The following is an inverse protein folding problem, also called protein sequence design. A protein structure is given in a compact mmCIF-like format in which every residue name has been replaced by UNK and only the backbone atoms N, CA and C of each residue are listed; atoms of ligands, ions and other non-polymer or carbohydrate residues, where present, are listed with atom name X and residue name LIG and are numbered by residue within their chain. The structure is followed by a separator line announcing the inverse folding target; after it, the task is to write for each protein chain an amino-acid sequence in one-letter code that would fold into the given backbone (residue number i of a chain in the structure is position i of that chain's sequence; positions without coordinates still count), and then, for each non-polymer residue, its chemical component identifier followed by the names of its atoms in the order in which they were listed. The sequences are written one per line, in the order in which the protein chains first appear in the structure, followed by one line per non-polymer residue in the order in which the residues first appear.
data_IF_627772126351
#
_entry.id   IF_627772126351
#
_cell.length_a   1.000
_cell.length_b   1.000
_cell.length_c   1.000
_cell.angle_alpha   90.00
_cell.angle_beta   90.00
_cell.angle_gamma   90.00
#
_symmetry.space_group_name_H-M   'P 1'
#
loop_
_entity.id
_entity.type
_entity.pdbx_description
1 polymer ?
#
# COMPACT_ATOMS: atom_id res chain seq x y z
N UNK A 1 -24.56 -11.31 -6.65
CA UNK A 1 -23.48 -10.08 -6.84
C UNK A 1 -22.73 -10.16 -8.17
N UNK A 2 -22.09 -9.72 -8.76
CA UNK A 2 -20.67 -10.14 -10.03
C UNK A 2 -20.00 -9.35 -9.11
N UNK A 3 -18.18 -10.55 -9.48
CA UNK A 3 -17.50 -10.40 -8.49
C UNK A 3 -16.49 -9.58 -9.72
N UNK A 4 -15.67 -8.63 -9.32
CA UNK A 4 -14.88 -7.44 -9.82
C UNK A 4 -13.71 -8.10 -9.92
N UNK A 5 -12.70 -7.84 -10.68
CA UNK A 5 -11.26 -7.53 -10.70
C UNK A 5 -10.86 -6.62 -11.36
N UNK A 6 -10.37 -5.79 -10.57
CA UNK A 6 -9.77 -4.41 -11.35
C UNK A 6 -8.04 -4.26 -11.08
N UNK A 7 -7.73 -4.12 -12.48
CA UNK A 7 -6.55 -4.15 -12.92
C UNK A 7 -6.01 -2.96 -12.90
N UNK A 8 -5.23 -2.02 -12.30
CA UNK A 8 -4.64 -0.67 -12.71
C UNK A 8 -3.03 -0.57 -12.52
N UNK A 9 -2.95 0.78 -12.76
CA UNK A 9 -1.39 1.12 -13.67
C UNK A 9 -1.59 2.09 -14.63
N UNK A 10 -0.18 2.50 -14.81
CA UNK A 10 -0.13 3.63 -15.89
C UNK A 10 0.13 3.00 -17.13
N UNK A 11 0.20 3.31 -18.20
CA UNK A 11 0.19 3.08 -19.61
C UNK A 11 1.28 2.04 -19.65
N UNK A 12 1.63 1.00 -20.33
CA UNK A 12 2.70 0.11 -20.44
C UNK A 12 3.32 -0.61 -18.94
N UNK A 13 2.62 -0.48 -17.70
CA UNK A 13 2.96 -1.17 -16.80
C UNK A 13 2.39 -2.46 -16.43
N UNK A 14 2.17 -3.11 -17.99
CA UNK A 14 2.01 -4.80 -17.56
C UNK A 14 0.85 -5.08 -17.19
N UNK A 15 -0.30 -4.15 -17.29
CA UNK A 15 -2.04 -4.71 -17.10
C UNK A 15 -1.97 -5.92 -18.08
N UNK A 16 -2.25 -5.72 -19.28
CA UNK A 16 -2.84 -6.27 -20.23
C UNK A 16 -1.70 -7.80 -19.89
N UNK A 17 -0.39 -7.60 -20.05
CA UNK A 17 0.29 -8.75 -19.61
C UNK A 17 -0.41 -9.94 -19.31
N UNK A 18 -0.81 -9.01 -17.49
CA UNK A 18 -0.90 -9.67 -16.14
C UNK A 18 -2.42 -10.29 -16.48
N UNK A 19 -3.26 -9.73 -17.41
CA UNK A 19 -4.70 -9.59 -17.61
C UNK A 19 -4.32 -11.33 -18.65
N UNK A 20 -3.25 -10.90 -19.44
CA UNK A 20 -3.38 -12.22 -20.60
C UNK A 20 -2.58 -13.59 -19.83
N UNK A 21 -1.83 -13.44 -19.10
CA UNK A 21 -1.33 -14.55 -18.14
C UNK A 21 -2.35 -15.19 -17.21
N UNK A 22 -3.01 -14.33 -16.66
CA UNK A 22 -4.54 -14.89 -15.73
C UNK A 22 -5.78 -15.36 -16.56
N UNK A 23 -5.54 -15.26 -17.55
CA UNK A 23 -6.87 -15.59 -18.26
C UNK A 23 -6.59 -17.18 -19.12
N UNK A 24 -5.34 -17.16 -19.01
CA UNK A 24 -4.46 -18.54 -19.62
C UNK A 24 -4.34 -19.49 -18.66
N UNK A 25 -4.71 -19.39 -17.30
CA UNK A 25 -4.47 -20.06 -16.31
C UNK A 25 -5.70 -21.08 -16.07
N UNK A 26 -5.59 -22.51 -15.96
CA UNK A 26 -6.55 -23.40 -16.23
C UNK A 26 -7.26 -22.77 -14.75
N UNK A 27 -7.10 -22.76 -13.39
CA UNK A 27 -7.67 -22.26 -11.82
C UNK A 27 -8.72 -20.81 -11.83
N UNK A 28 -8.35 -20.11 -13.16
CA UNK A 28 -9.25 -18.80 -13.44
C UNK A 28 -10.44 -18.46 -14.40
N UNK A 29 -10.74 -20.63 -15.08
CA UNK A 29 -11.36 -20.67 -15.61
C UNK A 29 -12.94 -20.16 -15.31
N UNK A 30 -13.79 -20.19 -15.74
CA UNK A 30 -15.03 -19.87 -15.33
C UNK A 30 -16.16 -20.72 -16.33
N UNK A 31 -17.36 -21.37 -15.90
CA UNK A 31 -18.22 -22.16 -16.64
C UNK A 31 -18.87 -20.82 -17.12
N UNK A 32 -19.14 -20.07 -16.71
CA UNK A 32 -19.89 -18.73 -18.12
C UNK A 32 -18.89 -18.06 -18.75
N UNK A 33 -19.60 -16.44 -19.04
CA UNK A 33 -18.57 -15.41 -19.83
C UNK A 33 -18.04 -14.33 -18.92
N UNK A 34 -16.88 -13.85 -18.89
CA UNK A 34 -16.04 -12.86 -18.39
C UNK A 34 -16.33 -11.92 -19.30
N UNK A 35 -16.43 -10.98 -18.74
CA UNK A 35 -16.56 -9.50 -19.60
C UNK A 35 -15.36 -8.58 -18.86
N UNK A 36 -14.31 -8.69 -20.09
CA UNK A 36 -13.31 -7.62 -20.30
C UNK A 36 -13.37 -6.47 -20.67
N UNK A 37 -13.32 -5.10 -19.66
CA UNK A 37 -13.91 -3.55 -19.78
C UNK A 37 -11.78 -3.19 -20.45
N UNK A 38 -11.96 -2.65 -21.49
CA UNK A 38 -10.45 -2.65 -21.80
C UNK A 38 -10.54 -0.56 -21.47
N UNK A 39 -9.98 0.13 -20.18
CA UNK A 39 -10.04 1.19 -20.54
C UNK A 39 -8.76 2.29 -20.83
N UNK A 40 -7.78 1.77 -21.48
CA UNK A 40 -6.82 2.01 -21.99
C UNK A 40 -6.34 0.64 -23.04
N UNK A 41 -6.08 1.67 -24.55
CA UNK A 41 -5.61 0.53 -25.60
C UNK A 41 -3.80 1.12 -25.61
N UNK A 42 -3.12 -0.14 -25.02
CA UNK A 42 -1.45 0.19 -25.37
C UNK A 42 -1.17 -0.68 -26.16
N UNK A 43 0.41 -0.90 -26.01
CA UNK A 43 0.98 -1.61 -27.82
C UNK A 43 0.72 -2.88 -27.36
N UNK A 44 0.09 -3.65 -26.58
CA UNK A 44 0.11 -5.02 -26.27
C UNK A 44 -1.73 -5.23 -26.43
N UNK A 45 -1.59 -5.98 -27.73
CA UNK A 45 -3.18 -6.40 -28.08
C UNK A 45 -3.73 -7.88 -27.29
N UNK A 46 -4.59 -7.75 -27.31
CA UNK A 46 -5.22 -9.09 -26.59
C UNK A 46 -5.66 -10.36 -27.45
N UNK A 47 -5.13 -11.71 -27.62
CA UNK A 47 -5.11 -12.43 -28.39
C UNK A 47 -6.38 -13.17 -28.69
N UNK A 48 -7.20 -12.78 -30.07
CA UNK A 48 -8.62 -13.44 -30.11
C UNK A 48 -8.71 -15.32 -30.08
N UNK A 49 -7.47 -15.61 -30.18
CA UNK A 49 -8.04 -17.27 -29.62
C UNK A 49 -7.89 -17.26 -28.22
N UNK A 50 -7.10 -16.76 -27.41
CA UNK A 50 -6.88 -16.58 -26.06
C UNK A 50 -8.36 -16.54 -25.50
N UNK A 51 -8.93 -14.83 -25.88
CA UNK A 51 -10.15 -14.59 -25.69
C UNK A 51 -11.31 -15.61 -25.74
N UNK A 52 -11.45 -15.91 -26.81
CA UNK A 52 -12.01 -17.45 -27.22
C UNK A 52 -12.52 -18.39 -26.47
N UNK A 53 -10.92 -18.79 -26.01
CA UNK A 53 -10.92 -19.90 -24.89
C UNK A 53 -10.95 -20.16 -24.01
N UNK A 54 -11.08 -18.54 -23.02
CA UNK A 54 -10.95 -18.13 -21.99
C UNK A 54 -12.76 -17.62 -22.01
N UNK A 55 -13.38 -17.96 -22.63
CA UNK A 55 -14.53 -16.94 -22.88
C UNK A 55 -14.93 -15.69 -22.87
N UNK A 56 -14.04 -15.08 -22.89
CA UNK A 56 -13.88 -13.92 -22.67
C UNK A 56 -14.32 -12.62 -23.51
N UNK A 57 -15.38 -12.06 -23.41
CA UNK A 57 -15.57 -10.86 -24.47
C UNK A 57 -14.96 -9.41 -23.87
N UNK A 58 -14.54 -9.11 -24.88
CA UNK A 58 -13.76 -7.47 -24.62
C UNK A 58 -14.35 -6.22 -25.30
N UNK A 59 -15.00 -5.24 -24.30
CA UNK A 59 -15.50 -4.11 -24.88
C UNK A 59 -14.74 -2.98 -24.59
N UNK A 60 -14.37 -2.22 -25.31
CA UNK A 60 -13.21 -1.42 -25.56
C UNK A 60 -14.66 0.11 -24.70
N UNK A 61 -13.73 1.10 -23.52
CA UNK A 61 -14.05 2.20 -22.99
C UNK A 61 -13.23 2.77 -23.12
N UNK A 62 -13.10 3.94 -23.77
CA UNK A 62 -11.85 4.88 -23.92
C UNK A 62 -11.95 6.63 -23.79
N UNK A 63 -13.61 6.98 -23.29
CA UNK A 63 -13.74 7.81 -22.44
C UNK A 63 -13.84 7.72 -21.46
N UNK A 64 -13.60 8.95 -19.92
CA UNK A 64 -13.93 8.22 -18.83
C UNK A 64 -15.49 8.88 -18.41
N UNK A 65 -15.63 9.48 -19.36
CA UNK A 65 -17.35 9.64 -19.05
C UNK A 65 -18.39 8.63 -19.41
N UNK A 66 -17.99 7.78 -20.11
CA UNK A 66 -18.16 6.55 -20.60
C UNK A 66 -18.69 5.69 -19.88
N UNK A 67 -17.57 5.58 -18.72
CA UNK A 67 -17.31 4.60 -17.74
C UNK A 67 -18.42 4.82 -16.55
N UNK A 68 -19.47 4.77 -16.72
CA UNK A 68 -20.29 4.83 -15.95
C UNK A 68 -21.57 3.70 -15.59
N UNK A 69 -22.18 3.96 -14.41
CA UNK A 69 -23.51 2.45 -14.15
C UNK A 69 -23.87 2.36 -14.74
N UNK A 70 -24.90 3.23 -15.64
CA UNK A 70 -26.03 2.92 -16.84
C UNK A 70 -24.70 2.11 -17.75
N UNK A 71 -24.13 2.73 -18.44
CA UNK A 71 -23.39 2.24 -19.57
C UNK A 71 -22.83 0.46 -18.93
N UNK A 72 -22.59 0.39 -18.12
CA UNK A 72 -22.00 -0.89 -17.50
C UNK A 72 -22.91 -1.70 -17.21
N UNK A 73 -24.06 -1.56 -17.07
CA UNK A 73 -25.50 -2.27 -16.64
C UNK A 73 -26.02 -2.65 -17.81
N UNK A 74 -25.67 -1.80 -18.86
CA UNK A 74 -26.00 -1.78 -21.05
C UNK A 74 -25.13 -3.42 -21.01
N UNK A 75 -24.13 -3.23 -20.79
CA UNK A 75 -22.96 -4.22 -21.19
C UNK A 75 -23.31 -5.61 -20.37
N UNK A 76 -23.55 -5.35 -19.00
CA UNK A 76 -24.17 -6.80 -18.54
C UNK A 76 -25.34 -6.84 -18.55
N UNK A 77 -26.43 -6.48 -18.94
CA UNK A 77 -27.02 -7.35 -20.06
C UNK A 77 -27.39 -7.73 -21.02
N UNK A 78 -26.38 -6.96 -21.87
CA UNK A 78 -26.10 -7.28 -23.31
C UNK A 78 -25.52 -8.74 -23.43
N UNK A 79 -24.43 -8.91 -22.03
CA UNK A 79 -23.48 -9.87 -22.43
C UNK A 79 -23.56 -11.36 -21.19
N UNK A 80 -24.03 -11.03 -20.36
CA UNK A 80 -24.61 -11.69 -18.75
C UNK A 80 -23.03 -12.69 -18.60
N UNK A 81 -23.14 -11.45 -18.03
CA UNK A 81 -21.15 -11.99 -17.61
C UNK A 81 -21.69 -12.80 -16.23
N UNK A 82 -20.50 -13.85 -16.27
CA UNK A 82 -20.44 -14.74 -14.51
C UNK A 82 -19.56 -13.82 -13.94
N UNK A 83 -18.56 -13.18 -14.24
CA UNK A 83 -17.49 -12.41 -13.60
C UNK A 83 -16.76 -11.32 -14.93
N UNK A 84 -16.58 -9.93 -14.07
CA UNK A 84 -15.68 -8.72 -14.62
C UNK A 84 -14.33 -9.25 -14.48
N UNK A 85 -13.47 -8.01 -15.44
CA UNK A 85 -11.94 -7.73 -15.30
C UNK A 85 -12.18 -6.63 -15.71
N UNK A 86 -12.09 -5.45 -15.24
CA UNK A 86 -11.70 -3.98 -15.59
C UNK A 86 -9.86 -3.38 -15.71
N UNK A 87 -9.55 -3.87 -16.97
CA UNK A 87 -8.35 -2.90 -16.84
C UNK A 87 -8.47 -1.25 -16.96
N UNK A 88 -8.16 -0.71 -15.71
CA UNK A 88 -8.19 0.36 -15.91
C UNK A 88 -7.42 1.27 -16.28
N UNK A 89 -7.96 2.75 -17.19
CA UNK A 89 -6.75 3.78 -17.24
C UNK A 89 -6.40 4.09 -15.87
N UNK A 90 -5.31 4.36 -16.43
CA UNK A 90 -4.05 5.07 -15.46
C UNK A 90 -3.97 6.41 -15.18
N UNK A 91 -4.49 7.00 -16.03
CA UNK A 91 -4.29 8.51 -16.16
C UNK A 91 -6.26 9.17 -15.41
N UNK A 92 -7.17 8.15 -15.79
CA UNK A 92 -8.40 8.45 -14.61
C UNK A 92 -8.13 8.60 -13.09
N UNK A 93 -9.22 9.33 -13.18
CA UNK A 93 -9.36 9.65 -11.43
C UNK A 93 -9.76 8.27 -10.70
N UNK A 94 -9.26 7.65 -10.27
CA UNK A 94 -9.62 6.61 -9.35
C UNK A 94 -10.90 6.78 -8.32
N UNK A 95 -10.86 7.94 -7.45
CA UNK A 95 -12.17 8.28 -6.76
C UNK A 95 -13.25 8.78 -7.48
N UNK A 96 -13.41 8.40 -8.65
CA UNK A 96 -14.32 8.69 -9.89
C UNK A 96 -15.23 7.35 -10.65
N UNK A 97 -14.26 6.31 -10.13
CA UNK A 97 -14.80 5.00 -10.35
C UNK A 97 -16.08 4.68 -9.97
N UNK A 98 -17.16 4.71 -10.34
CA UNK A 98 -18.46 4.01 -9.66
C UNK A 98 -18.97 2.59 -10.58
N UNK A 99 -19.19 1.48 -9.73
CA UNK A 99 -19.48 0.55 -10.53
C UNK A 99 -20.94 0.61 -9.78
N UNK A 100 -21.94 -0.62 -10.91
CA UNK A 100 -23.19 -0.90 -10.06
C UNK A 100 -22.95 -1.12 -8.60
N UNK A 101 -24.39 -1.51 -8.41
CA UNK A 101 -24.36 -1.24 -6.36
C UNK A 101 -23.96 -3.47 -6.12
N UNK A 102 -24.34 -3.75 -7.36
CA UNK A 102 -24.12 -5.31 -7.17
C UNK A 102 -23.35 -5.99 -7.75
N UNK A 103 -22.40 -5.02 -8.23
CA UNK A 103 -20.89 -5.67 -8.64
C UNK A 103 -20.26 -5.01 -7.24
N UNK A 104 -19.28 -6.60 -7.26
CA UNK A 104 -18.27 -6.55 -5.48
C UNK A 104 -17.29 -6.31 -5.95
N UNK A 105 -16.23 -5.48 -6.08
CA UNK A 105 -14.40 -5.64 -5.90
C UNK A 105 -14.18 -6.83 -5.22
N UNK A 106 -13.86 -8.28 -6.12
CA UNK A 106 -13.05 -9.12 -5.55
C UNK A 106 -11.95 -8.76 -4.94
N UNK A 107 -11.25 -7.98 -6.13
CA UNK A 107 -9.75 -8.01 -5.80
C UNK A 107 -9.19 -6.66 -6.77
N UNK A 108 -8.64 -5.83 -6.25
CA UNK A 108 -7.77 -4.98 -6.87
C UNK A 108 -6.24 -4.99 -6.70
N UNK A 109 -5.54 -5.36 -7.74
CA UNK A 109 -4.34 -5.33 -8.59
C UNK A 109 -4.12 -4.18 -8.91
N UNK A 110 -2.59 -3.39 -8.64
CA UNK A 110 -1.79 -2.73 -9.21
C UNK A 110 -0.35 -3.25 -10.21
N UNK A 111 -0.39 -2.87 -11.12
CA UNK A 111 1.16 -3.17 -12.02
C UNK A 111 1.88 -2.02 -12.03
N UNK A 112 2.89 -1.93 -11.80
CA UNK A 112 3.93 -0.66 -11.90
C UNK A 112 5.22 -1.18 -12.56
N UNK A 113 5.49 -0.38 -13.77
CA UNK A 113 7.27 -1.01 -14.43
C UNK A 113 8.13 -0.06 -13.25
N UNK A 114 8.59 -1.08 -12.80
CA UNK A 114 9.94 -0.57 -11.79
C UNK A 114 10.78 0.53 -12.78
N UNK A 115 11.01 0.24 -13.82
CA UNK A 115 11.95 1.25 -14.22
C UNK A 115 11.59 2.58 -14.37
N UNK A 116 10.49 2.60 -14.13
CA UNK A 116 9.37 4.36 -14.45
C UNK A 116 9.10 4.32 -12.85
N UNK A 117 9.04 3.77 -11.96
CA UNK A 117 8.24 4.01 -10.88
C UNK A 117 8.95 4.78 -10.00
N UNK A 118 9.98 5.41 -10.28
CA UNK A 118 10.80 6.49 -9.48
C UNK A 118 10.53 8.08 -10.33
N UNK A 119 10.24 7.98 -11.59
CA UNK A 119 9.72 9.16 -11.95
C UNK A 119 8.02 9.33 -12.11
N UNK A 120 7.25 8.68 -11.67
CA UNK A 120 5.88 8.61 -11.45
C UNK A 120 5.67 9.14 -10.07
N UNK A 121 6.66 8.34 -9.24
CA UNK A 121 6.49 8.63 -7.57
C UNK A 121 6.83 9.84 -7.61
N UNK A 122 7.99 10.71 -8.42
CA UNK A 122 8.03 11.71 -7.90
C UNK A 122 6.78 13.03 -8.62
N UNK A 123 6.48 12.53 -10.11
CA UNK A 123 5.59 13.71 -10.48
C UNK A 123 4.22 13.63 -10.20
N UNK A 124 3.76 11.98 -10.33
CA UNK A 124 2.66 11.82 -10.59
C UNK A 124 2.16 11.25 -9.24
N UNK A 125 2.78 11.14 -8.12
CA UNK A 125 2.43 10.25 -6.90
C UNK A 125 1.08 10.56 -6.16
N UNK A 126 0.32 11.99 -6.36
CA UNK A 126 -1.47 11.38 -5.90
C UNK A 126 -1.96 10.91 -7.09
N UNK A 127 -1.71 10.63 -8.23
CA UNK A 127 -2.54 9.44 -8.72
C UNK A 127 -2.31 8.22 -8.69
N UNK A 128 -0.49 8.29 -8.49
CA UNK A 128 -0.30 6.63 -8.22
C UNK A 128 -1.08 6.03 -6.65
N UNK A 129 -0.69 7.13 -5.73
CA UNK A 129 -0.94 6.42 -4.59
C UNK A 129 -2.87 6.49 -4.29
N UNK A 130 -3.94 7.15 -5.08
CA UNK A 130 -4.83 6.76 -5.22
C UNK A 130 -5.39 4.96 -5.88
N UNK A 131 -4.64 4.64 -6.77
CA UNK A 131 -4.49 3.66 -7.41
C UNK A 131 -4.01 2.30 -6.53
N UNK A 132 -2.83 2.41 -5.85
CA UNK A 132 -2.13 1.40 -5.01
C UNK A 132 -2.75 0.98 -3.48
N UNK A 133 -3.86 2.69 -2.57
CA UNK A 133 -4.16 2.79 -1.61
C UNK A 133 -5.09 1.80 -1.13
N UNK A 134 -6.09 1.22 -2.09
CA UNK A 134 -6.44 -0.47 -1.82
C UNK A 134 -6.29 -1.02 -2.63
N UNK A 135 -5.61 -1.52 -3.56
CA UNK A 135 -4.99 -2.92 -3.94
C UNK A 135 -4.50 -3.81 -2.63
N UNK A 136 -5.26 -4.97 -2.91
CA UNK A 136 -4.82 -5.84 -2.17
C UNK A 136 -3.04 -6.68 -2.27
N UNK A 137 -3.12 -6.30 -3.65
CA UNK A 137 -1.78 -6.98 -4.52
C UNK A 137 -1.26 -5.86 -5.40
N UNK A 138 0.59 -5.79 -5.62
CA UNK A 138 1.05 -4.68 -6.65
C UNK A 138 2.25 -5.28 -6.76
N UNK A 139 2.18 -5.51 -7.87
CA UNK A 139 3.32 -6.14 -8.75
C UNK A 139 3.92 -5.45 -9.50
N UNK A 140 5.51 -4.97 -8.70
CA UNK A 140 6.57 -4.05 -9.74
C UNK A 140 7.46 -5.62 -10.59
N UNK A 141 7.10 -5.18 -11.70
CA UNK A 141 7.54 -6.00 -13.05
C UNK A 141 8.72 -5.13 -13.87
N UNK A 142 9.85 -5.68 -14.11
CA UNK A 142 10.92 -5.32 -15.37
C UNK A 142 11.56 -5.03 -14.21
N UNK A 143 12.24 -5.52 -12.88
CA UNK A 143 13.16 -4.83 -11.87
C UNK A 143 14.96 -5.67 -12.44
N UNK A 144 14.86 -5.93 -13.64
CA UNK A 144 16.19 -6.41 -14.26
C UNK A 144 17.33 -5.07 -13.85
N UNK A 145 18.12 -4.98 -13.07
CA UNK A 145 19.08 -4.02 -12.86
C UNK A 145 18.59 -2.73 -12.41
N UNK A 146 17.65 -2.70 -11.35
CA UNK A 146 16.50 -2.35 -10.34
C UNK A 146 17.30 -2.58 -9.06
N UNK A 147 18.82 -1.48 -8.62
CA UNK A 147 19.11 -1.89 -7.00
C UNK A 147 18.75 -1.70 -6.01
N UNK A 148 17.26 -0.75 -5.79
CA UNK A 148 16.90 -0.44 -4.66
C UNK A 148 15.57 -0.59 -4.34
N UNK A 149 14.81 -1.90 -4.90
CA UNK A 149 13.61 -2.71 -4.28
C UNK A 149 13.28 -2.32 -3.30
N UNK A 150 13.75 -2.87 -2.33
CA UNK A 150 12.99 -2.29 -1.00
C UNK A 150 12.45 -0.83 -0.74
N UNK A 151 13.50 -0.02 -0.92
CA UNK A 151 13.10 1.36 -1.02
C UNK A 151 11.65 1.88 -1.89
N UNK A 152 11.51 1.02 -3.16
CA UNK A 152 10.32 0.92 -3.46
C UNK A 152 8.89 0.25 -2.51
N UNK A 153 9.45 -1.32 -2.23
CA UNK A 153 8.50 -1.69 -1.30
C UNK A 153 8.20 -0.38 -0.06
N UNK A 154 9.54 0.47 0.83
CA UNK A 154 8.99 0.77 1.88
C UNK A 154 7.80 1.87 1.45
N UNK A 155 8.00 2.52 -0.12
CA UNK A 155 7.33 3.48 -0.48
C UNK A 155 6.15 3.32 -0.33
N UNK A 156 5.34 2.46 -1.25
CA UNK A 156 3.92 1.57 -1.39
C UNK A 156 3.89 1.28 -0.05
N UNK A 157 4.57 0.81 1.00
CA UNK A 157 3.79 0.38 2.26
C UNK A 157 3.49 2.07 3.43
N UNK A 158 4.26 2.68 2.91
CA UNK A 158 3.68 3.99 3.32
C UNK A 158 2.65 4.37 3.27
N UNK A 159 1.87 4.17 1.74
CA UNK A 159 1.12 4.33 1.44
C UNK A 159 -0.61 3.31 1.70
N UNK A 160 0.45 2.39 1.72
CA UNK A 160 -0.62 0.81 1.61
C UNK A 160 0.07 -0.05 2.69
N UNK A 161 -0.29 0.07 3.76
CA UNK A 161 0.81 -1.16 4.94
C UNK A 161 -0.27 -2.36 4.56
N UNK A 162 -1.22 -2.79 4.02
CA UNK A 162 -1.73 -3.84 3.69
C UNK A 162 -1.28 -4.53 2.46
N UNK A 163 -0.77 -3.95 1.38
CA UNK A 163 -0.75 -4.73 0.26
C UNK A 163 0.52 -5.70 0.28
N UNK A 164 0.20 -7.14 -0.54
CA UNK A 164 1.34 -7.77 -0.79
C UNK A 164 2.25 -7.07 -1.93
N UNK A 165 3.21 -7.36 -1.97
CA UNK A 165 4.17 -6.63 -2.97
C UNK A 165 4.72 -7.78 -3.83
N UNK A 166 4.54 -7.50 -4.72
CA UNK A 166 5.36 -8.84 -5.62
C UNK A 166 6.42 -8.18 -6.48
N UNK A 167 7.76 -8.47 -6.77
CA UNK A 167 8.78 -7.82 -8.04
C UNK A 167 8.79 -9.37 -8.89
N UNK A 168 8.95 -8.73 -9.56
CA UNK A 168 9.48 -9.44 -10.77
C UNK A 168 10.53 -9.12 -11.86
N UNK A 169 11.80 -9.99 -12.22
CA UNK A 169 12.49 -9.73 -13.33
C UNK A 169 12.47 -10.72 -14.98
N UNK A 170 13.00 -11.13 -15.39
CA UNK A 170 12.97 -11.59 -16.57
C UNK A 170 13.34 -12.83 -16.30
N UNK A 171 13.53 -13.64 -14.58
CA UNK A 171 13.43 -14.91 -14.60
C UNK A 171 11.98 -15.32 -13.50
N UNK A 172 11.22 -14.33 -13.64
CA UNK A 172 10.05 -14.88 -12.53
C UNK A 172 10.28 -13.65 -11.12
N UNK A 173 9.62 -14.33 -10.63
CA UNK A 173 9.35 -13.39 -9.18
C UNK A 173 10.74 -13.26 -8.15
N UNK A 174 11.03 -12.41 -7.84
CA UNK A 174 12.47 -12.22 -6.83
C UNK A 174 11.75 -12.49 -5.35
N UNK A 175 12.27 -14.02 -4.80
CA UNK A 175 11.80 -13.99 -3.86
C UNK A 175 12.50 -13.45 -2.74
N UNK A 176 13.72 -12.83 -2.60
CA UNK A 176 14.71 -12.10 -2.03
C UNK A 176 15.23 -10.91 -2.22
N UNK A 177 14.52 -9.86 -1.70
CA UNK A 177 15.05 -8.19 -1.77
C UNK A 177 16.64 -8.71 -0.89
N UNK A 178 17.21 -8.04 -1.54
CA UNK A 178 18.16 -7.53 -0.16
C UNK A 178 17.71 -6.31 0.43
N UNK A 179 17.84 -6.64 1.92
CA UNK A 179 17.55 -5.59 2.86
C UNK A 179 18.85 -4.61 2.68
N UNK A 180 18.09 -3.65 2.78
CA UNK A 180 18.80 -1.90 2.95
C UNK A 180 19.44 -2.10 4.07
N UNK A 181 20.84 -1.58 4.21
CA UNK A 181 21.47 -1.22 5.47
C UNK A 181 20.57 -0.06 6.33
N UNK A 182 19.70 -0.83 7.02
CA UNK A 182 19.30 0.48 8.40
C UNK A 182 20.02 1.43 8.61
N UNK A 183 19.35 2.96 8.86
CA UNK A 183 20.18 3.51 8.59
C UNK A 183 20.63 3.86 10.65
N UNK A 184 20.28 3.18 11.35
CA UNK A 184 20.40 2.41 12.44
C UNK A 184 21.22 1.05 12.75
N UNK A 185 22.29 0.75 13.83
CA UNK A 185 22.65 -0.21 14.38
C UNK A 185 22.14 -0.87 15.22
N UNK A 186 21.43 -1.96 14.72
CA UNK A 186 20.68 -3.03 15.56
C UNK A 186 21.51 -3.35 16.53
N UNK A 187 22.50 -3.49 16.32
CA UNK A 187 23.03 -4.23 18.10
C UNK A 187 23.63 -3.03 18.53
N UNK A 188 23.11 -1.77 18.50
CA UNK A 188 23.49 -0.71 19.58
C UNK A 188 22.33 -0.63 20.88
N UNK A 189 22.96 -0.76 22.03
CA UNK A 189 21.80 -1.13 23.32
C UNK A 189 20.96 0.31 22.82
N UNK A 190 21.06 1.08 22.62
CA UNK A 190 19.69 2.05 22.46
C UNK A 190 19.93 2.50 21.05
N UNK A 191 18.65 2.36 20.36
CA UNK A 191 18.70 2.12 18.65
C UNK A 191 18.04 3.93 19.00
N UNK A 192 18.98 4.73 18.58
CA UNK A 192 18.57 6.27 17.98
C UNK A 192 18.31 6.69 16.69
N UNK A 193 17.04 6.96 16.51
CA UNK A 193 16.21 7.53 15.21
C UNK A 193 15.66 9.11 15.44
N UNK A 194 16.68 9.03 14.03
CA UNK A 194 16.41 10.59 13.79
C UNK A 194 15.18 10.74 13.00
N UNK A 195 15.12 11.50 12.14
CA UNK A 195 14.02 11.42 11.14
C UNK A 195 13.56 10.66 9.94
N UNK A 196 14.73 10.26 9.56
CA UNK A 196 14.66 9.15 8.60
C UNK A 196 14.32 7.67 8.77
N UNK A 197 15.58 7.45 10.50
CA UNK A 197 15.42 6.47 10.64
C UNK A 197 13.98 6.18 11.75
N UNK A 198 13.08 7.22 11.93
CA UNK A 198 11.85 6.87 12.59
C UNK A 198 11.06 6.20 11.31
N UNK A 199 11.02 6.83 10.46
CA UNK A 199 9.79 6.70 9.27
C UNK A 199 10.53 4.73 9.17
N UNK A 200 11.70 4.52 8.87
CA UNK A 200 12.31 3.16 8.48
C UNK A 200 11.63 2.40 9.39
N UNK A 201 12.43 2.54 10.46
CA UNK A 201 11.89 1.96 11.60
C UNK A 201 10.27 1.69 12.17
N UNK A 202 9.68 2.21 11.96
CA UNK A 202 7.77 2.25 11.81
C UNK A 202 7.50 1.47 10.75
N UNK A 203 7.69 1.28 9.77
CA UNK A 203 7.43 0.81 8.71
C UNK A 203 7.84 -1.28 9.11
N UNK A 204 9.32 -0.62 9.41
CA UNK A 204 10.24 -1.87 9.38
C UNK A 204 9.48 -2.90 10.33
N UNK A 205 9.28 -2.20 11.47
CA UNK A 205 8.47 -2.89 12.99
C UNK A 205 6.92 -3.78 12.08
N UNK A 206 6.26 -2.81 11.72
CA UNK A 206 4.87 -3.35 11.16
C UNK A 206 5.42 -5.09 10.33
N UNK A 207 6.08 -5.15 9.32
CA UNK A 207 6.74 -5.94 8.50
C UNK A 207 7.90 -7.16 9.34
N UNK A 208 8.24 -6.70 10.31
CA UNK A 208 9.45 -7.90 10.91
C UNK A 208 9.74 -6.90 12.26
N UNK A 209 8.93 -7.04 13.08
CA UNK A 209 8.73 -6.95 14.72
C UNK A 209 9.69 -7.75 15.48
N UNK A 210 10.24 -9.11 14.56
CA UNK A 210 11.25 -9.87 15.91
C UNK A 210 12.67 -9.22 15.32
N UNK A 211 12.86 -8.57 14.81
CA UNK A 211 14.15 -7.73 14.91
C UNK A 211 14.50 -6.75 15.90
N UNK A 212 12.95 -6.10 16.16
CA UNK A 212 13.26 -5.01 17.29
C UNK A 212 12.21 -5.79 18.63
N UNK A 213 11.89 -6.79 18.67
CA UNK A 213 11.70 -7.49 20.59
C UNK A 213 13.00 -7.63 21.40
N UNK A 214 12.14 -6.61 21.87
CA UNK A 214 13.31 -6.46 23.72
C UNK A 214 14.44 -5.25 23.27
N UNK A 215 14.32 -4.86 22.50
CA UNK A 215 15.03 -3.51 21.78
C UNK A 215 14.57 -2.56 22.01
N UNK A 216 15.47 -1.58 22.88
CA UNK A 216 15.32 -0.02 23.21
C UNK A 216 15.58 0.92 21.93
N UNK A 217 14.51 1.53 21.82
CA UNK A 217 14.52 2.52 20.69
C UNK A 217 14.34 4.02 21.57
N UNK A 218 15.26 4.85 21.12
CA UNK A 218 14.73 6.57 21.27
C UNK A 218 14.52 7.52 20.15
N UNK A 219 13.65 7.91 20.28
CA UNK A 219 12.84 9.30 19.01
C UNK A 219 12.79 10.54 20.06
N UNK A 220 12.24 11.34 18.77
CA UNK A 220 11.21 12.65 19.34
C UNK A 220 9.79 12.30 18.72
N UNK A 221 8.95 12.50 19.63
CA UNK A 221 7.60 12.53 18.98
C UNK A 221 6.21 13.61 19.24
N UNK A 222 5.36 13.36 18.82
CA UNK A 222 3.90 14.17 19.12
C UNK A 222 3.45 13.13 20.05
N UNK A 223 2.39 13.82 21.27
CA UNK A 223 1.84 12.91 22.05
C UNK A 223 0.57 12.87 21.45
N UNK A 224 0.30 11.57 20.93
CA UNK A 224 -1.42 11.31 20.73
C UNK A 224 -1.96 10.68 21.80
N UNK A 225 -3.54 11.27 22.35
CA UNK A 225 -4.33 10.76 23.65
C UNK A 225 -5.73 10.53 22.79
N UNK A 226 -5.77 9.09 22.45
CA UNK A 226 -7.38 9.33 21.70
C UNK A 226 -8.22 8.72 23.05
N UNK A 227 -9.63 9.39 23.02
CA UNK A 227 -10.08 9.26 24.06
C UNK A 227 -10.66 7.47 24.49
N UNK A 228 -10.86 6.44 23.72
CA UNK A 228 -11.05 5.60 23.75
C UNK A 228 -9.88 4.79 24.54
N UNK A 229 -8.72 5.04 24.67
CA UNK A 229 -7.53 4.59 24.66
C UNK A 229 -7.07 3.98 26.16
N UNK A 230 -6.65 2.81 26.52
CA UNK A 230 -6.32 2.13 28.00
C UNK A 230 -6.12 3.35 28.84
N UNK A 231 -6.36 3.00 30.17
CA UNK A 231 -5.57 4.15 31.02
C UNK A 231 -4.37 3.68 31.27
N UNK A 232 -3.14 4.16 31.01
CA UNK A 232 -2.01 4.28 31.18
C UNK A 232 -1.26 4.04 29.94
N UNK A 233 -2.07 4.24 28.90
CA UNK A 233 -1.19 4.17 27.39
C UNK A 233 -1.75 5.43 26.75
N UNK A 234 -0.26 6.00 25.69
CA UNK A 234 -0.62 6.73 24.68
C UNK A 234 0.08 6.25 23.30
N UNK A 235 0.19 7.31 22.78
CA UNK A 235 0.69 7.15 21.03
C UNK A 235 2.04 7.97 20.93
N UNK A 236 3.29 7.61 21.13
CA UNK A 236 3.94 8.83 20.60
C UNK A 236 4.51 8.61 19.28
N UNK A 237 3.95 9.68 18.64
CA UNK A 237 4.41 8.97 16.88
C UNK A 237 4.48 11.05 16.32
N UNK A 238 4.41 10.81 14.82
CA UNK A 238 5.12 11.28 13.70
C UNK A 238 3.88 11.72 13.00
N UNK A 239 3.98 13.44 11.83
CA UNK A 239 3.02 13.07 11.22
C UNK A 239 3.86 12.76 10.29
N UNK A 240 3.58 12.36 9.17
CA UNK A 240 3.69 11.64 8.12
C UNK A 240 3.03 12.30 6.96
N UNK A 241 3.53 12.57 5.62
CA UNK A 241 3.26 12.86 4.28
C UNK A 241 3.74 11.46 3.29
N UNK A 242 2.20 11.01 3.19
CA UNK A 242 2.27 9.60 2.67
C UNK A 242 2.10 10.33 0.75
N UNK A 243 1.59 11.16 0.27
CA UNK A 243 1.35 11.00 -1.10
C UNK A 243 1.52 12.85 -1.39
N UNK A 244 0.47 13.88 -0.68
CA UNK A 244 0.78 14.79 -0.96
C UNK A 244 0.37 16.17 0.49
N UNK A 245 0.16 17.25 0.73
CA UNK A 245 0.02 17.87 2.03
C UNK A 245 -1.97 17.33 2.78
N UNK A 246 -2.53 16.96 2.26
CA UNK A 246 -4.16 16.72 2.38
C UNK A 246 -4.29 15.29 2.94
N UNK A 247 -2.08 14.37 2.52
CA UNK A 247 -2.86 12.99 2.90
C UNK A 247 -1.68 13.47 3.89
N UNK A 248 -2.03 13.33 5.09
CA UNK A 248 -1.33 13.52 6.62
C UNK A 248 -1.50 12.13 7.16
N UNK A 249 -0.77 11.17 7.78
CA UNK A 249 -1.14 10.05 8.60
C UNK A 249 -0.01 10.25 10.02
N UNK A 250 -1.03 10.04 10.93
CA UNK A 250 -0.10 10.01 12.14
C UNK A 250 0.36 8.55 12.54
N UNK A 251 1.72 8.59 12.30
CA UNK A 251 2.60 7.17 12.63
C UNK A 251 2.86 6.92 14.06
N UNK A 252 2.75 6.22 14.57
CA UNK A 252 2.18 5.43 16.08
C UNK A 252 2.05 4.37 16.37
N UNK A 253 2.82 3.89 17.61
CA UNK A 253 2.67 2.69 18.20
C UNK A 253 1.77 3.21 19.62
N UNK A 254 1.34 1.88 19.54
CA UNK A 254 0.64 1.94 21.54
C UNK A 254 1.65 1.92 22.44
N UNK A 255 1.98 2.70 23.57
CA UNK A 255 2.55 2.98 24.59
C UNK A 255 2.32 2.79 26.04
N UNK A 256 2.82 1.90 26.32
CA UNK A 256 2.39 2.13 27.93
C UNK A 256 3.69 2.58 28.68
N UNK A 257 2.71 3.73 29.73
CA UNK A 257 3.68 4.65 30.58
C UNK A 257 2.96 5.40 31.69
N UNK A 258 3.18 4.77 32.89
CA UNK A 258 2.58 5.15 34.02
C UNK A 258 2.03 6.30 34.39
N UNK A 259 3.03 7.00 33.86
CA UNK A 259 2.80 9.09 34.30
C UNK A 259 1.74 9.35 32.99
N UNK A 260 1.04 8.76 32.14
CA UNK A 260 0.33 9.54 31.56
C UNK A 260 -0.29 10.73 31.60
N UNK A 261 -0.67 10.64 32.79
CA UNK A 261 -2.11 11.87 33.25
C UNK A 261 -0.89 13.11 33.27
N UNK A 262 0.62 12.98 33.06
CA UNK A 262 1.55 14.23 32.92
C UNK A 262 1.56 14.86 31.47
N UNK A 263 1.08 14.02 30.78
CA UNK A 263 1.17 14.03 29.29
C UNK A 263 0.34 14.98 28.86
N UNK A 264 0.21 15.78 27.87
CA UNK A 264 -0.77 16.56 27.40
C UNK A 264 -0.55 16.42 25.90
N UNK A 265 -1.66 16.45 25.19
CA UNK A 265 -2.15 15.97 23.99
C UNK A 265 -1.57 16.74 22.92
N UNK A 266 -0.67 16.53 21.77
CA UNK A 266 -0.40 17.19 20.68
C UNK A 266 1.30 17.98 21.30
N UNK A 267 1.63 17.79 22.86
CA UNK A 267 2.81 18.26 23.02
C UNK A 267 4.44 17.43 22.65
N UNK A 268 5.31 18.13 22.67
CA UNK A 268 6.50 17.08 21.84
C UNK A 268 7.38 16.78 23.01
N UNK A 269 7.46 15.37 22.97
CA UNK A 269 8.21 14.68 23.97
C UNK A 269 9.60 13.61 23.20
N UNK A 270 10.75 13.49 24.11
CA UNK A 270 11.65 12.60 23.63
C UNK A 270 11.14 11.50 24.58
N UNK A 271 11.11 9.86 23.95
CA UNK A 271 10.50 9.04 24.29
C UNK A 271 11.51 7.88 24.44
N UNK A 272 11.91 7.58 24.95
CA UNK A 272 12.94 5.89 25.24
C UNK A 272 12.26 5.05 25.88
N UNK A 273 12.27 3.98 25.09
CA UNK A 273 10.70 3.02 25.28
C UNK A 273 11.40 1.25 24.91
N UNK A 274 11.30 0.21 25.51
CA UNK A 274 11.58 -1.31 25.03
C UNK A 274 10.40 -1.51 24.30
N UNK A 275 10.77 -1.98 23.39
CA UNK A 275 9.36 -2.92 22.10
C UNK A 275 9.53 -4.24 22.38
N UNK A 276 8.00 -4.26 22.41
CA UNK A 276 7.78 -5.84 22.48
C UNK A 276 6.48 -6.26 21.45
N UNK A 277 6.14 -7.14 20.91
CA UNK A 277 5.22 -7.66 19.94
C UNK A 277 4.19 -8.48 20.84
N UNK A 278 2.91 -7.41 21.12
CA UNK A 278 1.87 -8.08 21.97
C UNK A 278 0.20 -7.50 21.27
N UNK A 279 -0.30 -8.41 22.00
CA UNK A 279 -1.77 -8.26 21.59
C UNK A 279 -2.40 -6.64 21.97
N UNK A 280 -2.84 -5.87 20.55
CA UNK A 280 -3.19 -4.36 21.71
C UNK A 280 -4.73 -4.63 20.70
N UNK A 281 -5.90 -4.51 21.42
CA UNK A 281 -7.12 -4.15 21.04
C UNK A 281 -7.47 -3.22 19.78
N UNK A 282 -6.85 -2.27 20.04
CA UNK A 282 -7.21 -1.28 19.13
C UNK A 282 -6.34 -2.36 17.60
N UNK A 283 -5.27 -2.51 17.58
CA UNK A 283 -4.67 -3.59 16.21
C UNK A 283 -5.70 -4.63 15.89
N UNK A 284 -6.60 -5.21 16.80
CA UNK A 284 -7.14 -6.33 16.64
C UNK A 284 -6.57 -7.16 16.01
N UNK A 285 -5.24 -7.28 16.82
CA UNK A 285 -3.78 -8.45 16.68
C UNK A 285 -3.06 -8.17 17.58
N UNK A 286 -1.85 -9.23 17.19
CA UNK A 286 -0.25 -8.25 18.00
C UNK A 286 0.15 -7.64 16.60
N UNK A 287 1.19 -6.91 17.85
CA UNK A 287 1.89 -6.02 16.75
C UNK A 287 2.88 -5.08 18.01
N UNK A 288 3.74 -4.24 17.44
CA UNK A 288 4.35 -3.25 18.31
C UNK A 288 3.66 -2.65 18.95
N UNK A 289 4.11 -3.01 20.60
CA UNK A 289 4.38 -1.85 21.52
C UNK A 289 5.38 -1.81 22.96
N UNK A 290 4.90 -0.50 23.08
CA UNK A 290 6.25 0.52 23.29
C UNK A 290 5.58 0.08 25.11
N UNK A 291 6.89 0.15 25.69
CA UNK A 291 6.97 0.32 27.36
C UNK A 291 7.92 0.82 27.58
N UNK A 292 7.79 2.22 27.69
CA UNK A 292 7.92 3.81 28.16
C UNK A 292 9.19 3.53 29.32
N UNK A 293 10.51 3.64 29.03
CA UNK A 293 11.54 3.82 30.32
C UNK A 293 11.70 5.10 30.57
N UNK A 294 11.51 6.39 29.94
CA UNK A 294 11.73 7.52 30.25
C UNK A 294 10.99 8.16 29.18
N UNK A 295 10.01 9.50 29.19
CA UNK A 295 9.40 10.45 28.68
C UNK A 295 9.65 11.84 29.33
N UNK A 296 10.41 12.65 28.28
CA UNK A 296 10.65 13.65 28.67
C UNK A 296 10.37 14.70 27.51
N UNK A 297 10.03 15.98 28.06
CA UNK A 297 8.70 17.04 27.08
C UNK A 297 10.36 17.88 26.72
N UNK A 298 10.71 17.80 25.06
CA UNK A 298 11.04 18.61 24.31
C UNK A 298 10.31 19.54 23.62
N UNK A 299 11.62 20.34 22.72
CA UNK A 299 11.24 21.50 21.97
C UNK A 299 10.79 20.59 20.38
N UNK A 300 9.83 20.99 19.45
CA UNK A 300 9.57 20.84 18.41
C UNK A 300 10.70 20.70 17.46
N UNK A 301 10.98 19.66 16.79
CA UNK A 301 11.90 18.93 15.92
C UNK A 301 11.47 20.44 14.70
N UNK A 302 13.26 20.55 13.86
CA UNK A 302 12.71 20.83 12.60
C UNK A 302 12.04 21.03 11.83
N UNK A 303 11.59 19.47 11.70
CA UNK A 303 11.63 19.11 10.48
C UNK A 303 10.62 18.21 11.28
N UNK A 304 9.13 18.35 11.50
CA UNK A 304 7.58 17.69 12.09
C UNK A 304 7.37 16.53 11.29
N UNK A 305 7.13 16.70 9.79
CA UNK A 305 6.51 15.73 9.22
C UNK A 305 7.91 14.97 8.93
N UNK A 306 7.49 13.79 8.78
CA UNK A 306 8.55 12.62 8.31
C UNK A 306 7.64 12.10 6.64
N UNK A 307 9.27 12.31 5.75
CA UNK A 307 9.48 11.93 4.62
C UNK A 307 10.05 10.56 3.95
N UNK A 308 9.18 9.89 3.55
CA UNK A 308 10.02 8.24 3.08
C UNK A 308 10.50 8.22 1.55
N UNK A 309 11.49 9.52 1.57
CA UNK A 309 12.05 9.78 0.01
C UNK A 309 13.41 9.68 0.62
#
# INVERSE_FOLDING_TARGET
MIPVYVINGFLESGKTEFITYTLAQPYFRTRGKTLLLLCEEGEIEYDPQLLKESRTILEVIDEEEAFNSSNLIELEKKHKPERIIIEYNGMWNYKNMKLPWHWTIEQQITTIDASTFPMYFTNMKSLLAEMIRKSELIIFNRCDGVEDLSNYKRNIKAINQQAEIVFEDANGEINEIMEDDLPYDLSAPILELDNVGYGIWYLDSLDHIERYEGKTVQFTAMVLKPGNFPKGYFVPGRMAMTCCAEDMAFLGFACEYEKTQNLTDKQWVKVTAKVSNEYFADYNGEGPVLHALSVEKTKKPKEEIISFN
#
